data_IF_061226440368
#
_entry.id   IF_061226440368
#
_cell.length_a   1.000
_cell.length_b   1.000
_cell.length_c   1.000
_cell.angle_alpha   90.00
_cell.angle_beta   90.00
_cell.angle_gamma   90.00
#
_symmetry.space_group_name_H-M   'P 1'
#
loop_
_entity.id
_entity.type
_entity.pdbx_description
1 polymer ?
#
# COMPACT_ATOMS: atom_id res chain seq x y z
N UNK A 1 33.24 -19.62 29.70
CA UNK A 1 31.75 -19.97 29.28
C UNK A 1 30.90 -19.33 29.47
N UNK A 2 30.20 -18.87 30.37
CA UNK A 2 28.80 -17.69 30.40
C UNK A 2 28.83 -16.73 29.45
N UNK A 3 29.72 -15.89 29.27
CA UNK A 3 30.25 -15.14 28.53
C UNK A 3 29.97 -15.39 27.13
N UNK A 4 30.52 -16.80 26.51
CA UNK A 4 30.44 -17.09 25.06
C UNK A 4 28.64 -17.61 25.13
N UNK A 5 28.24 -18.25 25.86
CA UNK A 5 26.37 -18.29 25.72
C UNK A 5 25.60 -17.28 25.47
N UNK A 6 25.84 -16.45 26.98
CA UNK A 6 25.01 -15.36 26.19
C UNK A 6 25.25 -14.09 24.47
N UNK A 7 26.51 -14.14 24.40
CA UNK A 7 26.90 -14.16 22.92
C UNK A 7 26.88 -14.77 22.14
N UNK A 8 26.09 -15.76 22.22
CA UNK A 8 25.53 -16.89 21.03
C UNK A 8 24.11 -16.96 21.14
N UNK A 9 23.60 -16.67 22.66
CA UNK A 9 22.25 -16.45 23.02
C UNK A 9 21.88 -14.95 21.94
N UNK A 10 22.44 -13.89 22.26
CA UNK A 10 22.65 -12.59 21.69
C UNK A 10 22.33 -13.00 19.86
N UNK A 11 23.36 -13.33 19.67
CA UNK A 11 23.22 -13.91 18.02
C UNK A 11 22.30 -14.64 17.35
N UNK A 12 22.08 -15.56 18.30
CA UNK A 12 20.79 -16.75 18.18
C UNK A 12 19.62 -15.79 17.81
N UNK A 13 19.61 -14.46 18.62
CA UNK A 13 17.65 -13.98 18.75
C UNK A 13 18.16 -12.67 17.19
N UNK A 14 19.40 -12.59 16.98
CA UNK A 14 19.43 -11.92 16.09
C UNK A 14 18.67 -12.23 14.23
N UNK A 15 18.79 -13.95 14.27
CA UNK A 15 17.84 -14.76 13.31
C UNK A 15 16.71 -15.28 13.38
N UNK A 16 16.37 -14.80 14.32
CA UNK A 16 14.83 -14.97 15.25
C UNK A 16 13.78 -13.92 14.92
N UNK A 17 14.00 -12.99 13.97
CA UNK A 17 12.91 -11.75 13.37
C UNK A 17 12.29 -12.27 12.26
N UNK A 18 10.82 -12.86 13.44
CA UNK A 18 10.01 -13.08 12.28
C UNK A 18 9.76 -12.03 11.21
N UNK A 19 9.53 -12.49 10.02
CA UNK A 19 9.47 -11.28 8.65
C UNK A 19 8.10 -11.23 9.03
N UNK A 20 7.29 -9.89 9.42
CA UNK A 20 5.62 -9.51 9.89
C UNK A 20 5.31 -9.17 8.68
N UNK A 21 5.04 -10.25 8.26
CA UNK A 21 3.97 -10.93 7.19
C UNK A 21 2.39 -10.01 7.38
N UNK A 22 1.95 -8.48 6.57
CA UNK A 22 0.78 -8.49 7.66
C UNK A 22 -0.10 -9.39 6.19
N UNK A 23 -0.90 -10.29 7.21
CA UNK A 23 -2.06 -10.28 5.52
C UNK A 23 -2.41 -9.58 4.55
N UNK A 24 -2.23 -9.62 3.08
CA UNK A 24 -2.86 -8.77 2.41
C UNK A 24 -4.29 -7.90 2.52
N UNK A 25 -3.88 -6.40 2.69
CA UNK A 25 -5.29 -5.79 3.10
C UNK A 25 -6.75 -5.88 2.27
N UNK A 26 -7.42 -6.27 2.75
CA UNK A 26 -8.89 -6.33 2.00
C UNK A 26 -9.41 -4.89 1.35
N UNK A 27 -9.40 -4.03 2.27
CA UNK A 27 -9.42 -3.00 2.09
C UNK A 27 -8.47 -1.68 2.26
N UNK A 28 -9.31 -0.61 1.74
CA UNK A 28 -8.07 0.90 2.09
C UNK A 28 -8.89 1.62 2.96
N UNK A 29 -8.38 2.08 4.16
CA UNK A 29 -8.74 2.89 5.16
C UNK A 29 -10.45 2.29 4.95
N UNK A 30 -10.59 1.11 5.46
CA UNK A 30 -11.61 0.67 5.95
C UNK A 30 -13.02 0.53 4.93
N UNK A 31 -12.18 0.78 4.00
CA UNK A 31 -13.58 0.96 2.36
C UNK A 31 -13.54 2.51 1.95
N UNK A 32 -13.20 3.27 2.80
CA UNK A 32 -13.49 4.48 2.16
C UNK A 32 -13.44 5.22 0.90
N UNK A 33 -12.35 4.46 0.38
CA UNK A 33 -11.92 4.62 -1.09
C UNK A 33 -12.62 3.49 -1.88
N UNK A 34 -12.91 4.01 -2.78
CA UNK A 34 -13.23 3.03 -3.93
C UNK A 34 -12.16 2.70 -4.88
N UNK A 35 -12.10 0.97 -4.77
CA UNK A 35 -11.27 -0.05 -5.28
C UNK A 35 -11.33 -0.16 -6.87
N UNK A 36 -10.95 -0.13 -8.15
CA UNK A 36 -10.99 -1.01 -9.12
C UNK A 36 -10.16 -1.38 -9.76
N UNK A 37 -10.28 -2.63 -10.34
CA UNK A 37 -8.94 -3.14 -11.06
C UNK A 37 -9.19 -2.75 -12.38
N UNK A 38 -7.93 -2.25 -12.90
CA UNK A 38 -7.66 -1.89 -14.31
C UNK A 38 -8.03 -3.00 -15.33
N UNK A 39 -8.96 -2.38 -16.71
CA UNK A 39 -8.69 -3.20 -18.21
C UNK A 39 -7.42 -2.84 -18.92
N UNK A 40 -7.41 -3.58 -19.94
CA UNK A 40 -6.18 -3.62 -20.95
C UNK A 40 -5.88 -2.52 -21.39
N UNK A 41 -4.49 -2.83 -21.17
CA UNK A 41 -3.21 -1.38 -21.33
C UNK A 41 -2.07 -1.62 -20.36
N UNK A 42 -1.20 -0.70 -20.55
CA UNK A 42 -0.25 -0.79 -19.83
C UNK A 42 -0.02 -0.51 -17.90
N UNK A 43 -1.22 -0.92 -17.37
CA UNK A 43 -2.14 -0.94 -16.10
C UNK A 43 -3.00 -1.78 -15.70
N UNK A 44 -3.21 -2.99 -16.89
CA UNK A 44 -4.03 -4.33 -16.92
C UNK A 44 -3.85 -5.13 -15.78
N UNK A 45 -4.88 -5.35 -15.24
CA UNK A 45 -4.60 -5.81 -13.61
C UNK A 45 -4.26 -5.51 -11.98
N UNK A 46 -3.68 -4.32 -12.88
CA UNK A 46 -3.57 -3.33 -11.59
C UNK A 46 -5.25 -2.74 -11.01
N UNK A 47 -5.04 -2.80 -9.52
CA UNK A 47 -5.62 -2.19 -8.56
C UNK A 47 -5.91 -0.66 -8.23
N UNK A 48 -6.63 -0.06 -8.45
CA UNK A 48 -6.44 1.43 -8.00
C UNK A 48 -7.43 1.96 -7.10
N UNK A 49 -7.06 2.57 -5.98
CA UNK A 49 -8.50 3.25 -5.14
C UNK A 49 -8.11 4.84 -4.73
N UNK A 50 -9.46 5.12 -5.29
CA UNK A 50 -9.82 6.59 -5.24
C UNK A 50 -10.95 7.05 -5.23
N UNK A 51 -10.70 8.58 -5.14
CA UNK A 51 -12.82 9.02 -6.16
C UNK A 51 -12.19 9.59 -7.20
N UNK A 52 -12.74 9.30 -8.65
CA UNK A 52 -12.86 9.79 -9.64
C UNK A 52 -11.91 9.48 -10.78
N UNK A 53 -12.41 8.82 -11.97
CA UNK A 53 -11.14 8.21 -12.68
C UNK A 53 -10.04 8.96 -13.22
N UNK A 54 -8.74 8.24 -12.49
CA UNK A 54 -7.44 8.64 -12.66
C UNK A 54 -7.15 8.37 -14.31
N UNK A 55 -7.41 9.77 -15.01
CA UNK A 55 -7.40 9.63 -16.41
C UNK A 55 -5.95 10.41 -16.67
N UNK A 56 -4.34 9.73 -16.78
CA UNK A 56 -3.02 10.70 -17.01
C UNK A 56 -3.30 11.28 -18.40
N UNK A 57 -3.98 11.00 -19.17
CA UNK A 57 -4.25 11.04 -20.67
C UNK A 57 -5.87 12.57 -21.07
N UNK A 58 -6.44 12.59 -19.73
CA UNK A 58 -7.64 13.55 -20.28
C UNK A 58 -6.70 14.67 -19.29
N UNK A 59 -6.76 15.85 -19.86
CA UNK A 59 -6.67 17.48 -19.65
C UNK A 59 -7.83 17.67 -18.46
N UNK A 60 -7.64 17.57 -17.40
CA UNK A 60 -8.82 17.62 -16.20
C UNK A 60 -9.95 16.95 -16.01
N UNK A 61 -10.28 15.56 -15.24
CA UNK A 61 -11.25 15.48 -15.27
C UNK A 61 -11.35 16.55 -13.79
N UNK A 62 -12.98 16.79 -13.87
CA UNK A 62 -13.77 17.66 -12.90
C UNK A 62 -12.75 17.62 -11.58
N UNK A 63 -12.26 18.64 -10.97
CA UNK A 63 -11.13 18.95 -10.00
C UNK A 63 -11.92 18.47 -8.26
N UNK A 64 -13.67 18.44 -8.32
CA UNK A 64 -14.19 18.36 -7.07
C UNK A 64 -14.62 16.97 -6.38
N UNK A 65 -13.37 16.10 -7.17
CA UNK A 65 -14.07 14.53 -6.37
C UNK A 65 -12.31 14.37 -5.93
N UNK A 66 -12.54 14.72 -4.73
CA UNK A 66 -11.30 14.40 -3.68
C UNK A 66 -11.55 13.29 -2.90
N UNK A 67 -10.09 12.60 -3.26
CA UNK A 67 -10.30 10.98 -2.51
C UNK A 67 -9.69 11.46 -1.26
N UNK A 68 -10.28 12.12 -0.22
CA UNK A 68 -10.40 12.57 0.85
C UNK A 68 -10.48 11.46 2.02
N UNK A 69 -9.37 10.88 3.21
CA UNK A 69 -9.32 10.43 4.23
C UNK A 69 -9.15 11.07 5.64
N UNK A 70 -9.31 10.47 6.73
CA UNK A 70 -8.74 11.41 7.96
C UNK A 70 -8.08 10.72 8.08
N UNK A 71 -7.14 11.59 8.64
CA UNK A 71 -5.46 10.82 9.40
C UNK A 71 -5.92 10.40 10.85
N UNK A 72 -4.88 10.00 11.54
CA UNK A 72 -5.12 9.80 12.82
C UNK A 72 -5.21 10.93 13.45
N UNK A 73 -4.90 11.97 12.81
CA UNK A 73 -5.07 13.03 13.80
C UNK A 73 -6.20 13.89 13.34
N UNK A 74 -7.66 13.34 12.56
CA UNK A 74 -8.69 14.05 12.57
C UNK A 74 -8.18 14.72 11.34
N UNK A 75 -6.98 14.94 10.72
CA UNK A 75 -6.91 15.95 9.73
C UNK A 75 -7.17 15.36 8.11
N UNK A 76 -7.90 16.11 7.54
CA UNK A 76 -8.26 15.23 5.66
C UNK A 76 -6.97 15.37 5.04
N UNK A 77 -6.46 14.17 4.75
CA UNK A 77 -5.35 14.02 3.54
C UNK A 77 -6.13 13.40 2.35
N UNK A 78 -5.93 14.43 1.28
CA UNK A 78 -6.28 13.72 0.09
C UNK A 78 -5.21 12.26 0.00
N UNK A 79 -5.46 11.04 -0.45
CA UNK A 79 -4.98 9.76 -0.98
C UNK A 79 -5.56 8.95 -1.98
N UNK A 80 -4.67 8.43 -3.02
CA UNK A 80 -4.78 7.21 -4.06
C UNK A 80 -3.28 6.28 -3.41
N UNK A 81 -4.43 5.15 -3.80
CA UNK A 81 -3.51 3.63 -3.72
C UNK A 81 -3.11 3.37 -4.87
N UNK A 82 -2.27 2.40 -5.15
CA UNK A 82 -2.24 1.66 -6.82
C UNK A 82 -1.85 0.24 -5.75
N UNK A 83 -2.21 -1.00 -6.63
CA UNK A 83 -1.38 -1.93 -6.36
C UNK A 83 -1.44 -2.93 -7.55
N UNK A 84 -0.05 -4.01 -7.63
CA UNK A 84 0.07 -4.50 -9.13
C UNK A 84 -0.99 -5.70 -9.14
N UNK A 85 -0.93 -6.19 -10.67
CA UNK A 85 -1.48 -7.29 -10.70
C UNK A 85 -0.98 -8.48 -9.96
N UNK A 86 -2.15 -8.85 -9.30
CA UNK A 86 -1.85 -10.03 -8.58
C UNK A 86 -1.31 -11.15 -9.50
N UNK A 87 -2.16 -11.36 -10.78
CA UNK A 87 -2.04 -12.19 -11.26
C UNK A 87 -0.44 -12.63 -12.20
N UNK A 88 -0.18 -11.33 -12.02
CA UNK A 88 1.59 -11.45 -12.61
C UNK A 88 2.22 -11.72 -11.85
N UNK A 89 2.40 -10.60 -10.53
CA UNK A 89 3.38 -10.73 -8.99
C UNK A 89 2.66 -11.53 -7.65
N UNK A 90 1.81 -11.87 -7.83
CA UNK A 90 1.07 -12.88 -6.97
C UNK A 90 0.63 -12.07 -6.05
N UNK A 91 0.02 -13.15 -4.69
CA UNK A 91 -1.14 -12.24 -3.82
C UNK A 91 0.29 -11.31 -2.44
N UNK A 92 0.38 -9.96 -2.21
CA UNK A 92 1.02 -9.33 -1.17
C UNK A 92 1.59 -10.33 -0.44
N UNK A 93 2.26 -10.02 0.38
CA UNK A 93 2.89 -8.24 1.03
C UNK A 93 3.43 -7.91 -0.22
N UNK A 94 3.44 -6.64 -0.77
CA UNK A 94 3.95 -5.83 -1.43
C UNK A 94 4.94 -4.53 -0.62
N UNK A 95 6.17 -4.19 -1.54
CA UNK A 95 7.28 -2.89 -0.80
C UNK A 95 5.97 -2.06 -1.14
N UNK A 96 6.52 -1.09 0.15
CA UNK A 96 4.80 0.41 -0.28
C UNK A 96 5.57 1.66 -0.37
N UNK A 97 5.37 2.34 -1.01
CA UNK A 97 5.92 3.56 -1.62
C UNK A 97 4.93 4.93 -1.31
N UNK A 98 5.65 5.68 -0.95
CA UNK A 98 4.88 6.84 -0.48
C UNK A 98 5.33 7.72 -1.34
N UNK A 99 4.38 8.94 -2.03
CA UNK A 99 4.55 9.80 -3.21
C UNK A 99 3.82 10.98 -1.95
N UNK A 100 4.81 12.21 -1.82
CA UNK A 100 3.90 13.61 -1.32
C UNK A 100 4.39 14.70 -2.08
N UNK A 101 3.35 15.71 -2.55
CA UNK A 101 3.44 16.81 -3.17
C UNK A 101 4.33 17.78 -2.05
N UNK A 102 5.24 18.47 -2.21
CA UNK A 102 5.54 19.57 -1.57
C UNK A 102 5.09 21.01 -1.45
#
# INVERSE_FOLDING_TARGET
MRKLAVLFALLGSLFVVATAQATPPTSVFDGALSCTTQGSGSYEGQTWCGTGVYNPSAQDPPQDTRSTVKSFDEVPIDVNVAFPDEGEFGVGPYPLVYIFHG
#
